data_IF_565626632507
#
_entry.id   IF_565626632507
#
_cell.length_a   1.000
_cell.length_b   1.000
_cell.length_c   1.000
_cell.angle_alpha   90.00
_cell.angle_beta   90.00
_cell.angle_gamma   90.00
#
_symmetry.space_group_name_H-M   'P 1'
#
loop_
_entity.id
_entity.type
_entity.pdbx_description
1 polymer ?
#
# COMPACT_ATOMS: atom_id res chain seq x y z
N UNK A 1 6.96 -16.89 -14.85
CA UNK A 1 5.46 -17.04 -14.91
C UNK A 1 4.89 -16.98 -13.40
N UNK A 2 5.71 -17.77 -13.01
CA UNK A 2 5.17 -17.41 -11.48
C UNK A 2 5.31 -16.25 -10.56
N UNK A 3 6.58 -16.08 -10.79
CA UNK A 3 7.37 -14.52 -10.34
C UNK A 3 6.32 -13.56 -10.38
N UNK A 4 5.76 -13.30 -12.09
CA UNK A 4 4.73 -12.15 -12.13
C UNK A 4 3.73 -12.45 -11.96
N UNK A 5 2.86 -13.84 -11.55
CA UNK A 5 1.74 -13.98 -11.22
C UNK A 5 1.13 -13.67 -9.74
N UNK A 6 2.54 -14.49 -8.80
CA UNK A 6 2.57 -13.47 -6.89
C UNK A 6 2.68 -12.43 -6.85
N UNK A 7 3.85 -11.36 -7.86
CA UNK A 7 3.71 -9.62 -8.33
C UNK A 7 2.89 -9.19 -8.40
N UNK A 8 1.88 -9.75 -9.03
CA UNK A 8 0.98 -8.83 -9.43
C UNK A 8 -0.25 -9.39 -8.10
N UNK A 9 -0.43 -10.64 -7.67
CA UNK A 9 -1.27 -11.04 -6.74
C UNK A 9 -0.94 -10.03 -5.08
N UNK A 10 0.54 -10.11 -5.05
CA UNK A 10 1.01 -9.43 -3.85
C UNK A 10 0.84 -7.93 -3.82
N UNK A 11 1.09 -7.39 -4.97
CA UNK A 11 1.27 -5.84 -4.56
C UNK A 11 0.88 -5.17 -5.75
N UNK A 12 -0.26 -5.68 -6.31
CA UNK A 12 -1.17 -4.72 -7.89
C UNK A 12 -2.67 -4.82 -7.22
N UNK A 13 -2.70 -6.10 -6.93
CA UNK A 13 -4.23 -6.18 -5.90
C UNK A 13 -4.77 -5.31 -4.78
N UNK A 14 -4.18 -5.35 -4.04
CA UNK A 14 -4.67 -4.36 -3.11
C UNK A 14 -4.54 -2.83 -3.65
N UNK A 15 -3.68 -2.20 -3.91
CA UNK A 15 -3.82 -0.50 -4.36
C UNK A 15 -5.03 -0.51 -5.47
N UNK A 16 -5.76 -1.40 -6.48
CA UNK A 16 -6.37 -1.77 -7.40
C UNK A 16 -7.99 -1.26 -6.73
N UNK A 17 -7.52 -2.34 -5.77
CA UNK A 17 -9.12 -2.39 -4.61
C UNK A 17 -9.12 -0.89 -4.17
N UNK A 18 -7.67 -0.46 -3.38
CA UNK A 18 -7.67 0.41 -2.28
C UNK A 18 -8.19 1.40 -2.79
N UNK A 19 -8.07 1.78 -4.47
CA UNK A 19 -8.59 2.80 -5.19
C UNK A 19 -9.72 2.77 -5.57
N UNK A 20 -10.28 1.67 -6.10
CA UNK A 20 -11.79 1.83 -6.06
C UNK A 20 -12.80 1.40 -5.07
N UNK A 21 -12.58 1.44 -3.81
CA UNK A 21 -13.31 1.72 -2.35
C UNK A 21 -13.30 2.93 -2.13
N UNK A 22 -12.41 3.85 -2.63
CA UNK A 22 -12.41 5.36 -2.30
C UNK A 22 -13.62 6.83 -3.24
N UNK A 23 -13.89 5.94 -4.69
CA UNK A 23 -15.09 6.32 -4.53
C UNK A 23 -15.85 5.33 -5.74
N UNK A 24 -16.44 4.03 -5.01
CA UNK A 24 -17.10 2.99 -6.03
C UNK A 24 -18.38 3.13 -7.14
N UNK A 25 -18.60 4.49 -6.59
CA UNK A 25 -19.61 4.66 -7.79
C UNK A 25 -18.56 5.71 -9.41
N UNK A 26 -17.43 6.04 -9.05
CA UNK A 26 -16.46 6.71 -9.74
C UNK A 26 -15.54 6.07 -10.61
N UNK A 27 -14.80 4.74 -9.87
CA UNK A 27 -13.68 4.18 -9.96
C UNK A 27 -13.93 2.74 -9.56
N UNK A 28 -14.12 1.69 -10.97
CA UNK A 28 -14.36 1.20 -11.40
C UNK A 28 -12.80 0.01 -10.91
N UNK A 29 -13.10 -0.83 -10.13
CA UNK A 29 -11.59 -2.07 -10.36
C UNK A 29 -10.36 -1.62 -11.42
N UNK A 30 -10.90 -1.74 -12.53
CA UNK A 30 -9.90 -1.39 -14.22
C UNK A 30 -9.49 0.49 -13.53
N UNK A 31 -10.15 0.76 -13.52
CA UNK A 31 -9.80 2.19 -13.17
C UNK A 31 -9.05 2.22 -12.42
N UNK A 32 -8.87 1.65 -10.80
CA UNK A 32 -8.65 1.99 -10.33
C UNK A 32 -6.40 0.75 -10.08
N UNK A 33 -6.48 -0.03 -11.08
CA UNK A 33 -5.77 -0.71 -11.54
C UNK A 33 -5.00 0.00 -12.20
N UNK A 34 -5.64 1.35 -13.04
CA UNK A 34 -4.90 1.70 -14.17
C UNK A 34 -4.16 2.84 -13.44
N UNK A 35 -4.74 3.63 -12.57
CA UNK A 35 -4.33 4.71 -11.12
C UNK A 35 -3.28 3.85 -10.75
N UNK A 36 -3.03 2.66 -10.01
CA UNK A 36 -2.45 2.45 -9.42
C UNK A 36 -0.82 1.84 -10.28
N UNK A 37 -0.93 1.32 -11.51
CA UNK A 37 0.03 1.50 -12.33
C UNK A 37 0.90 2.70 -12.76
N UNK A 38 -0.05 3.41 -12.82
CA UNK A 38 0.59 4.85 -13.88
C UNK A 38 1.31 5.78 -12.02
N UNK A 39 0.55 5.61 -10.92
CA UNK A 39 1.13 6.02 -9.79
C UNK A 39 2.56 5.35 -9.79
N UNK A 40 2.86 4.08 -9.74
CA UNK A 40 3.75 2.89 -9.66
C UNK A 40 4.81 3.37 -10.16
N UNK A 41 5.04 3.73 -11.53
CA UNK A 41 5.80 4.45 -12.42
C UNK A 41 6.06 5.54 -12.26
N UNK A 42 5.39 6.86 -11.89
CA UNK A 42 5.64 8.10 -11.78
C UNK A 42 6.40 7.97 -10.23
N UNK A 43 6.15 7.21 -9.04
CA UNK A 43 7.14 7.21 -8.22
C UNK A 43 8.56 6.80 -8.43
N UNK A 44 9.09 6.61 -9.42
CA UNK A 44 10.22 6.16 -10.41
C UNK A 44 11.32 5.52 -9.07
N UNK A 45 10.67 4.27 -8.58
CA UNK A 45 11.11 3.81 -7.44
C UNK A 45 12.44 3.33 -7.61
N UNK A 46 13.08 3.10 -9.12
CA UNK A 46 14.66 3.40 -9.44
C UNK A 46 15.18 4.08 -8.76
N UNK A 47 15.31 5.13 -8.99
CA UNK A 47 15.95 6.31 -8.27
C UNK A 47 15.99 6.28 -6.84
N UNK A 48 14.66 5.60 -5.93
CA UNK A 48 15.13 5.65 -4.73
C UNK A 48 15.90 4.54 -4.19
N UNK A 49 16.18 3.04 -5.09
CA UNK A 49 17.18 2.23 -4.82
C UNK A 49 18.66 2.64 -5.27
N UNK A 50 19.19 3.99 -5.97
CA UNK A 50 20.42 3.92 -6.38
C UNK A 50 21.23 4.50 -5.59
N UNK A 51 20.53 4.97 -4.02
CA UNK A 51 21.50 5.74 -3.21
C UNK A 51 21.06 4.81 -1.61
N UNK A 52 22.25 4.04 -0.91
CA UNK A 52 21.67 3.28 0.13
C UNK A 52 20.89 4.53 1.25
N UNK A 53 21.27 5.30 1.76
CA UNK A 53 21.01 6.74 2.05
C UNK A 53 19.73 6.65 2.29
N UNK A 54 19.10 6.88 1.00
CA UNK A 54 18.17 7.24 0.48
C UNK A 54 16.74 6.29 0.90
N UNK A 55 17.61 5.16 0.55
CA UNK A 55 16.42 3.91 0.91
C UNK A 55 16.05 3.56 2.33
N UNK A 56 17.20 3.97 3.15
CA UNK A 56 17.20 4.04 4.67
C UNK A 56 16.61 5.21 5.55
N UNK A 57 16.50 6.45 4.93
CA UNK A 57 15.93 7.65 5.40
C UNK A 57 14.29 6.84 5.19
N UNK A 58 13.93 6.83 3.81
CA UNK A 58 12.41 6.26 3.41
C UNK A 58 12.17 4.98 4.20
N UNK A 59 12.46 4.15 4.44
CA UNK A 59 12.14 2.97 5.26
C UNK A 59 12.35 3.42 6.81
N UNK A 60 12.92 4.26 7.33
CA UNK A 60 12.73 4.71 8.52
C UNK A 60 11.44 5.42 8.95
N UNK A 61 11.16 6.51 7.96
CA UNK A 61 10.31 7.30 7.88
C UNK A 61 8.61 6.73 7.50
N UNK A 62 9.03 6.10 6.85
CA UNK A 62 7.69 4.79 6.45
C UNK A 62 7.43 3.99 8.02
N UNK A 63 8.58 3.13 8.40
CA UNK A 63 8.40 3.05 10.04
C UNK A 63 7.76 3.51 10.99
N UNK A 64 8.14 5.09 11.29
CA UNK A 64 7.88 5.71 11.91
C UNK A 64 6.93 6.25 11.60
N UNK A 65 5.77 6.01 10.24
CA UNK A 65 4.32 6.58 10.51
C UNK A 65 3.40 5.16 10.71
N UNK A 66 3.84 4.13 10.00
CA UNK A 66 3.09 2.97 10.10
C UNK A 66 3.18 2.30 11.37
N UNK A 67 4.04 2.20 12.16
CA UNK A 67 4.45 1.91 13.59
C UNK A 67 3.34 2.18 14.20
N UNK A 68 2.56 3.24 14.65
CA UNK A 68 2.05 4.00 15.36
C UNK A 68 0.31 3.69 14.76
N UNK A 69 0.41 4.12 13.80
CA UNK A 69 -0.94 3.65 12.79
C UNK A 69 -1.91 1.93 13.40
N UNK A 70 -0.14 1.62 12.83
CA UNK A 70 -0.95 -0.12 12.92
C UNK A 70 -1.10 -0.48 14.86
N UNK A 71 -0.57 0.55 15.38
CA UNK A 71 -0.60 0.15 17.01
C UNK A 71 -2.19 0.68 17.35
N UNK A 72 -2.17 1.47 17.12
CA UNK A 72 -3.60 2.01 17.49
C UNK A 72 -4.69 1.42 16.79
N UNK A 73 -4.27 1.06 15.35
CA UNK A 73 -6.12 -0.45 15.45
C UNK A 73 -5.96 -1.75 15.78
N UNK A 74 -4.67 -1.95 16.42
CA UNK A 74 -4.49 -3.28 16.54
C UNK A 74 -5.22 -3.11 18.43
N UNK A 75 -5.05 -2.22 19.31
CA UNK A 75 -5.49 -1.73 20.95
C UNK A 75 -6.60 -1.49 20.45
N UNK A 76 -6.97 -0.49 19.44
CA UNK A 76 -8.61 -0.65 19.28
C UNK A 76 -9.44 -1.68 18.99
N UNK A 77 -8.98 -2.87 18.29
CA UNK A 77 -9.64 -3.70 17.87
C UNK A 77 -9.55 -4.81 18.99
N UNK A 78 -8.65 -5.18 19.72
CA UNK A 78 -8.36 -5.81 20.87
C UNK A 78 -8.56 -5.47 22.28
N UNK A 79 -8.12 -4.43 22.43
CA UNK A 79 -8.50 -3.83 23.94
C UNK A 79 -9.35 -3.08 24.02
N UNK A 80 -10.52 -2.31 23.37
CA UNK A 80 -11.18 -1.46 23.19
C UNK A 80 -12.69 -2.13 22.59
N UNK A 81 -12.53 -2.62 21.43
CA UNK A 81 -13.48 -2.67 20.99
C UNK A 81 -14.14 -5.02 21.47
N UNK A 82 -12.98 -5.31 21.67
CA UNK A 82 -13.22 -6.92 21.96
C UNK A 82 -13.16 -7.67 20.86
N UNK A 83 -12.41 -7.49 19.47
CA UNK A 83 -13.22 -8.17 18.72
C UNK A 83 -14.46 -8.00 18.15
N UNK A 84 -15.26 -7.28 18.51
CA UNK A 84 -16.79 -6.87 18.08
C UNK A 84 -16.37 -5.87 16.71
N UNK A 85 -16.89 -5.82 15.65
CA UNK A 85 -16.59 -5.33 14.79
C UNK A 85 -18.24 -4.41 14.64
#
# INVERSE_FOLDING_TARGET
IATIGINIVANFISPAFDFSNVSPQRISWRMGGMIAAVGSILLTPWNLYSNPEVIHYTLETLGAFIGPLFGVLIADFYLVRKQKI
#
